data_IF_175031469716
#
_entry.id   IF_175031469716
#
_cell.length_a   1.000
_cell.length_b   1.000
_cell.length_c   1.000
_cell.angle_alpha   90.00
_cell.angle_beta   90.00
_cell.angle_gamma   90.00
#
_symmetry.space_group_name_H-M   'P 1'
#
loop_
_entity.id
_entity.type
_entity.pdbx_description
1 polymer ?
#
# COMPACT_ATOMS: atom_id res chain seq x y z
N UNK A 1 10.98 14.84 -7.11
CA UNK A 1 12.20 14.11 -7.20
C UNK A 1 12.41 13.41 -5.92
N UNK A 2 12.48 12.34 -5.45
CA UNK A 2 13.74 12.02 -4.61
C UNK A 2 14.02 10.69 -4.78
N UNK A 3 15.91 10.63 -4.71
CA UNK A 3 16.02 9.10 -4.78
C UNK A 3 16.51 8.62 -3.52
N UNK A 4 16.10 7.21 -3.24
CA UNK A 4 16.12 6.39 -1.89
C UNK A 4 17.03 5.48 -2.24
N UNK A 5 17.42 4.95 -0.84
CA UNK A 5 18.82 3.89 -1.66
C UNK A 5 18.28 2.90 -0.44
N UNK A 6 18.29 1.94 -0.82
CA UNK A 6 17.90 0.37 -0.21
C UNK A 6 18.74 -1.02 -0.87
N UNK A 7 19.12 -2.16 0.19
CA UNK A 7 19.42 -2.96 -0.30
C UNK A 7 18.14 -4.24 -1.12
N UNK A 8 18.58 -4.58 -1.79
CA UNK A 8 17.85 -5.72 -2.64
C UNK A 8 18.02 -6.67 -1.88
N UNK A 9 16.97 -7.57 -1.33
CA UNK A 9 16.83 -8.66 -0.51
C UNK A 9 16.58 -10.18 -1.69
N UNK A 10 17.90 -10.76 -1.72
CA UNK A 10 17.28 -11.55 -3.30
C UNK A 10 17.30 -12.96 -1.62
N UNK A 11 17.33 -14.10 -2.10
CA UNK A 11 17.34 -15.62 -1.11
C UNK A 11 18.89 -15.91 -1.74
N UNK A 12 19.30 -16.00 -2.47
CA UNK A 12 21.07 -15.73 -2.57
C UNK A 12 21.62 -15.25 -1.45
N UNK A 13 21.55 -14.11 -1.09
CA UNK A 13 21.91 -13.13 -0.13
C UNK A 13 21.61 -14.02 1.19
N UNK A 14 20.22 -14.47 1.17
CA UNK A 14 20.26 -15.10 2.56
C UNK A 14 21.24 -16.80 3.24
N UNK A 15 21.37 -17.12 1.72
CA UNK A 15 22.32 -18.09 1.52
C UNK A 15 23.75 -17.68 1.80
N UNK A 16 24.32 -16.22 1.63
CA UNK A 16 25.02 -15.92 1.54
C UNK A 16 26.17 -16.32 -0.07
N UNK A 17 25.26 -16.59 -1.17
CA UNK A 17 25.87 -17.26 -1.86
C UNK A 17 26.02 -15.95 -3.13
N UNK A 18 25.61 -14.72 -2.78
CA UNK A 18 25.55 -13.82 -3.21
C UNK A 18 25.86 -12.38 -2.25
N UNK A 19 26.64 -10.96 -2.76
CA UNK A 19 26.59 -10.49 -1.78
C UNK A 19 25.36 -9.45 -1.96
N UNK A 20 24.96 -8.65 -0.96
CA UNK A 20 23.58 -7.83 -1.29
C UNK A 20 24.27 -6.52 -2.26
N UNK A 21 23.04 -6.28 -3.00
CA UNK A 21 23.07 -4.92 -4.01
C UNK A 21 22.33 -4.00 -3.57
N UNK A 22 23.24 -3.11 -3.24
CA UNK A 22 22.40 -1.66 -3.42
C UNK A 22 21.46 -1.15 -4.61
N UNK A 23 20.19 -0.61 -4.88
CA UNK A 23 19.39 -0.25 -5.52
C UNK A 23 19.32 1.49 -5.44
N UNK A 24 19.28 2.11 -6.35
CA UNK A 24 18.88 3.79 -6.21
C UNK A 24 17.62 3.47 -6.66
N UNK A 25 16.59 3.80 -6.01
CA UNK A 25 15.36 4.59 -6.51
C UNK A 25 15.19 5.41 -6.34
N UNK A 26 14.57 5.86 -7.68
CA UNK A 26 14.11 7.73 -7.90
C UNK A 26 13.00 7.50 -7.47
N UNK A 27 12.26 8.11 -6.88
CA UNK A 27 10.61 7.88 -6.64
C UNK A 27 9.86 9.92 -7.76
N UNK A 28 9.37 9.49 -8.25
CA UNK A 28 8.56 10.56 -8.78
C UNK A 28 6.72 10.52 -8.82
N UNK A 29 6.11 11.68 -9.07
CA UNK A 29 4.70 11.88 -8.70
C UNK A 29 4.02 10.68 -9.48
N UNK A 30 4.15 10.02 -10.85
CA UNK A 30 3.68 9.32 -11.53
C UNK A 30 4.34 7.84 -11.54
N UNK A 31 5.42 7.92 -11.42
CA UNK A 31 6.85 6.91 -11.47
C UNK A 31 7.71 6.43 -10.63
N UNK A 32 7.99 4.91 -10.17
CA UNK A 32 9.33 4.67 -9.74
C UNK A 32 9.94 4.47 -10.86
N UNK A 33 12.07 5.04 -10.79
CA UNK A 33 12.82 4.50 -11.93
C UNK A 33 13.63 3.25 -10.33
N UNK A 34 14.33 2.30 -11.37
CA UNK A 34 15.05 1.06 -10.67
C UNK A 34 16.52 1.93 -10.75
N UNK A 35 16.94 2.70 -10.60
CA UNK A 35 18.00 3.59 -11.46
C UNK A 35 19.87 2.24 -11.98
N UNK A 36 19.68 1.16 -11.31
CA UNK A 36 20.28 -0.22 -11.15
C UNK A 36 20.50 -0.93 -12.39
N UNK A 37 18.77 -1.55 -12.57
CA UNK A 37 18.45 -2.11 -13.71
C UNK A 37 17.99 -1.22 -15.00
N UNK A 38 17.61 -0.44 -14.98
CA UNK A 38 17.58 0.30 -15.51
C UNK A 38 15.65 0.56 -15.99
N UNK A 39 15.35 0.37 -14.95
CA UNK A 39 13.64 -0.49 -15.19
C UNK A 39 12.85 0.55 -14.68
N UNK A 40 11.72 1.04 -15.13
CA UNK A 40 10.80 2.12 -14.50
C UNK A 40 9.16 1.30 -14.59
N UNK A 41 8.99 1.28 -13.15
CA UNK A 41 7.33 1.02 -13.28
C UNK A 41 6.57 2.58 -12.89
N UNK A 42 5.33 2.56 -13.57
CA UNK A 42 4.16 3.72 -13.48
C UNK A 42 3.64 3.16 -12.08
N UNK A 43 3.40 4.16 -11.05
CA UNK A 43 2.42 3.80 -9.89
C UNK A 43 1.28 2.57 -9.99
N UNK A 44 0.60 2.86 -10.89
CA UNK A 44 -0.35 2.03 -11.36
C UNK A 44 0.21 0.79 -11.57
N UNK A 45 1.06 0.37 -11.67
CA UNK A 45 1.92 -1.18 -11.80
C UNK A 45 2.27 -1.69 -10.35
N UNK A 46 2.19 -0.65 -9.46
CA UNK A 46 2.55 -1.14 -8.00
C UNK A 46 0.71 -1.72 -7.56
N UNK A 47 1.18 -3.23 -6.88
CA UNK A 47 -0.22 -4.11 -6.92
C UNK A 47 0.06 -3.56 -5.64
N UNK A 48 0.58 -4.15 -4.74
CA UNK A 48 0.49 -4.27 -3.55
C UNK A 48 2.13 -3.65 -2.59
N UNK A 49 1.96 -3.33 -1.54
CA UNK A 49 2.94 -2.99 -0.54
C UNK A 49 2.53 -3.56 0.49
N UNK A 50 3.93 -4.00 1.30
CA UNK A 50 4.07 -4.51 2.77
C UNK A 50 5.19 -3.87 3.42
N UNK A 51 4.76 -3.75 4.42
CA UNK A 51 6.41 -2.66 5.22
C UNK A 51 6.36 -3.39 6.36
N UNK A 52 7.68 -3.39 7.21
CA UNK A 52 7.94 -4.29 8.36
C UNK A 52 8.55 -3.06 9.25
N UNK A 53 8.66 -3.45 10.68
CA UNK A 53 9.19 -2.35 11.51
C UNK A 53 10.60 -2.73 11.28
N UNK A 54 11.31 -3.52 10.88
CA UNK A 54 12.55 -3.88 10.80
C UNK A 54 13.14 -3.29 9.16
N UNK A 55 12.51 -2.17 9.02
CA UNK A 55 13.12 -1.30 8.00
C UNK A 55 12.72 -2.22 6.30
N UNK A 56 12.14 -2.95 6.27
CA UNK A 56 12.08 -4.31 4.95
C UNK A 56 10.86 -3.76 4.50
N UNK A 57 10.60 -3.33 3.03
CA UNK A 57 9.56 -3.16 2.42
C UNK A 57 9.24 -4.60 1.52
N UNK A 58 8.10 -5.02 0.86
CA UNK A 58 8.04 -6.12 -0.34
C UNK A 58 6.93 -5.24 -1.24
N UNK A 59 7.28 -4.91 -2.29
CA UNK A 59 6.74 -4.76 -3.77
C UNK A 59 6.24 -5.46 -4.29
N UNK A 60 5.06 -5.48 -5.10
CA UNK A 60 4.39 -6.55 -5.96
C UNK A 60 4.33 -5.37 -7.08
N UNK A 61 5.21 -5.76 -8.50
CA UNK A 61 5.20 -4.80 -9.43
C UNK A 61 4.67 -5.51 -10.69
N UNK A 62 3.68 -5.03 -11.61
CA UNK A 62 3.00 -5.37 -13.01
C UNK A 62 3.83 -5.08 -13.72
N UNK A 63 4.33 -5.79 -14.92
CA UNK A 63 4.59 -5.50 -16.21
C UNK A 63 3.71 -5.26 -17.00
N UNK A 64 4.13 -4.93 -17.96
CA UNK A 64 2.95 -4.42 -19.03
C UNK A 64 2.72 -5.45 -19.83
N UNK A 65 2.97 -6.59 -19.75
CA UNK A 65 2.89 -8.03 -19.94
C UNK A 65 2.09 -8.90 -18.97
N UNK A 66 1.60 -8.54 -18.17
CA UNK A 66 1.46 -8.57 -17.18
C UNK A 66 1.72 -9.99 -16.26
N UNK A 67 3.42 -9.52 -16.16
CA UNK A 67 4.35 -10.55 -15.32
C UNK A 67 4.41 -10.18 -13.80
N UNK A 68 4.09 -10.61 -13.05
CA UNK A 68 4.14 -10.22 -11.47
C UNK A 68 5.10 -10.13 -10.73
N UNK A 69 6.15 -8.95 -10.54
CA UNK A 69 7.60 -9.60 -9.98
C UNK A 69 7.00 -9.11 -8.62
N UNK A 70 7.74 -9.79 -7.56
CA UNK A 70 8.22 -9.17 -5.92
C UNK A 70 9.08 -9.20 -5.86
N UNK A 71 9.61 -7.83 -5.28
CA UNK A 71 10.45 -7.29 -5.14
C UNK A 71 10.85 -6.73 -3.39
N UNK A 72 11.56 -7.47 -2.64
CA UNK A 72 12.40 -6.75 -1.36
C UNK A 72 13.14 -5.96 -1.18
N UNK A 73 12.91 -5.03 0.00
CA UNK A 73 14.12 -4.13 0.11
C UNK A 73 14.27 -3.72 1.19
N UNK A 74 15.37 -3.61 1.54
CA UNK A 74 16.01 -3.11 3.31
C UNK A 74 16.79 -2.35 3.25
N UNK A 75 15.89 -0.76 3.78
CA UNK A 75 16.49 0.48 4.12
C UNK A 75 17.36 0.46 5.01
N UNK A 76 18.26 1.44 5.14
CA UNK A 76 19.42 1.57 6.51
C UNK A 76 18.66 2.54 7.49
N UNK A 77 17.49 2.92 7.56
CA UNK A 77 16.84 3.72 8.68
C UNK A 77 15.03 3.47 8.35
N UNK A 78 14.56 3.46 9.38
CA UNK A 78 13.19 3.87 9.41
C UNK A 78 12.43 4.72 8.97
N UNK A 79 13.13 5.67 8.93
CA UNK A 79 12.90 7.39 8.06
C UNK A 79 12.86 7.39 6.91
N UNK A 80 13.67 7.19 6.03
CA UNK A 80 13.87 6.81 4.61
C UNK A 80 12.29 5.82 3.91
N UNK A 81 12.60 4.73 4.62
CA UNK A 81 11.27 3.91 4.27
C UNK A 81 10.00 4.63 4.57
N UNK A 82 9.91 5.40 6.01
CA UNK A 82 8.86 5.88 5.89
C UNK A 82 8.27 7.27 5.19
N UNK A 83 9.52 7.90 4.55
CA UNK A 83 9.40 8.85 3.65
C UNK A 83 9.02 8.36 1.84
N UNK A 84 9.43 7.07 1.89
CA UNK A 84 9.33 6.55 0.65
C UNK A 84 8.28 6.29 0.53
N UNK A 85 7.31 5.64 1.65
CA UNK A 85 5.83 5.11 1.60
C UNK A 85 5.19 6.19 1.30
N UNK A 86 5.24 7.33 2.57
CA UNK A 86 4.24 8.36 1.89
C UNK A 86 4.95 9.05 0.60
N UNK A 87 5.63 8.91 0.25
CA UNK A 87 6.00 9.64 -1.74
C UNK A 87 5.27 8.78 -2.57
N UNK A 88 5.29 7.06 -1.92
CA UNK A 88 4.18 6.07 -2.87
C UNK A 88 2.77 6.62 -2.72
N UNK A 89 2.19 7.48 -2.11
CA UNK A 89 0.91 8.02 -2.00
C UNK A 89 0.32 6.63 -0.28
N UNK A 90 1.04 5.81 -0.15
CA UNK A 90 0.92 4.95 1.10
C UNK A 90 0.33 6.34 2.70
N UNK A 91 -0.08 5.82 3.64
CA UNK A 91 -0.10 5.86 4.46
C UNK A 91 0.53 4.96 5.60
N UNK A 92 1.81 5.21 5.76
CA UNK A 92 2.53 4.00 6.74
C UNK A 92 2.30 4.07 8.35
N UNK A 93 1.85 2.96 8.71
CA UNK A 93 1.56 2.62 9.78
C UNK A 93 3.31 2.60 10.53
N UNK A 94 3.44 3.09 12.17
CA UNK A 94 4.69 2.79 12.64
C UNK A 94 5.01 2.00 12.79
N UNK A 95 3.98 0.36 12.99
CA UNK A 95 4.02 -0.66 13.68
C UNK A 95 4.30 -1.61 12.20
N UNK A 96 4.24 -1.07 11.16
CA UNK A 96 4.11 -1.81 10.04
C UNK A 96 3.07 -1.67 9.32
N UNK A 97 2.53 -2.94 8.46
CA UNK A 97 1.51 -2.40 7.52
C UNK A 97 1.75 -3.06 5.77
N UNK A 98 0.25 -3.11 5.48
CA UNK A 98 0.27 -3.76 3.73
C UNK A 98 -0.76 -2.89 3.19
N UNK A 99 -0.67 -2.56 2.05
CA UNK A 99 -1.71 -1.41 1.23
C UNK A 99 -1.79 -2.13 0.01
N UNK A 100 -2.92 -2.65 -0.56
CA UNK A 100 -3.46 -3.14 -2.03
C UNK A 100 -3.66 -1.99 -2.68
N UNK A 101 -3.41 -1.32 -3.97
CA UNK A 101 -3.69 -0.79 -4.70
C UNK A 101 -5.28 0.26 -4.86
N UNK A 102 -6.31 -0.87 -4.27
CA UNK A 102 -7.54 0.19 -3.77
C UNK A 102 -7.47 0.97 -2.70
N UNK A 103 -6.63 1.23 -2.11
CA UNK A 103 -5.96 2.35 -0.65
C UNK A 103 -4.77 3.23 -1.20
N UNK A 104 -4.43 3.26 -1.88
CA UNK A 104 -3.42 4.26 -2.24
C UNK A 104 -4.16 5.60 -2.18
N UNK A 105 -3.90 7.04 -1.67
CA UNK A 105 -4.43 8.06 -1.53
C UNK A 105 -3.90 8.22 -3.30
N UNK A 106 -4.76 8.87 -4.14
CA UNK A 106 -4.36 9.51 -5.22
C UNK A 106 -3.78 10.47 -4.89
N UNK A 107 -2.48 11.41 -5.02
CA UNK A 107 -1.96 12.58 -4.88
C UNK A 107 -2.87 13.21 -6.04
N UNK A 108 -3.40 14.28 -4.64
CA UNK A 108 -5.07 14.82 -5.31
C UNK A 108 -3.75 16.01 -5.59
N UNK A 109 -3.01 16.39 -7.05
CA UNK A 109 -2.53 17.41 -7.24
C UNK A 109 -3.77 18.44 -7.27
N UNK A 110 -3.80 19.26 -6.89
CA UNK A 110 -4.35 20.76 -7.08
C UNK A 110 -4.66 20.94 -7.78
N UNK A 111 -6.33 20.62 -8.37
CA UNK A 111 -7.14 21.72 -9.30
C UNK A 111 -8.26 21.69 -8.66
N UNK A 112 -8.63 22.95 -8.53
CA UNK A 112 -9.96 23.54 -7.81
C UNK A 112 -10.41 24.06 -9.18
N UNK A 113 -10.76 23.22 -10.18
CA UNK A 113 -12.25 23.72 -11.01
C UNK A 113 -13.01 22.36 -11.26
N UNK A 114 -13.56 21.69 -10.60
CA UNK A 114 -14.72 20.91 -11.00
C UNK A 114 -16.01 20.71 -9.74
N UNK A 115 -16.39 21.99 -8.98
CA UNK A 115 -17.88 21.83 -8.67
C UNK A 115 -18.54 21.13 -9.74
N UNK A 116 -18.96 19.88 -9.55
CA UNK A 116 -20.51 19.43 -10.24
C UNK A 116 -20.49 17.88 -9.48
N UNK A 117 -21.05 17.81 -8.17
CA UNK A 117 -21.30 16.34 -7.83
C UNK A 117 -21.58 15.79 -6.48
N UNK A 118 -22.03 16.53 -5.70
CA UNK A 118 -21.92 16.26 -3.93
C UNK A 118 -23.39 15.95 -4.27
N UNK A 119 -24.10 14.32 -4.04
CA UNK A 119 -24.79 14.07 -4.04
C UNK A 119 -25.05 13.19 -2.72
N UNK A 120 -24.64 13.86 -1.76
CA UNK A 120 -25.36 13.39 0.10
C UNK A 120 -26.70 12.67 -0.30
N UNK A 121 -26.74 11.29 -0.49
CA UNK A 121 -28.07 10.76 -0.08
C UNK A 121 -27.93 10.36 1.20
N UNK A 122 -28.47 10.66 2.26
CA UNK A 122 -29.10 10.65 3.63
C UNK A 122 -29.94 9.71 3.48
N UNK A 123 -29.95 8.22 3.84
CA UNK A 123 -30.84 7.41 4.23
C UNK A 123 -31.11 6.98 5.86
N UNK A 124 -32.10 8.39 6.29
CA UNK A 124 -32.43 7.97 7.29
C UNK A 124 -33.35 6.24 7.56
N UNK A 125 -32.46 5.54 8.65
CA UNK A 125 -33.44 4.82 9.41
C UNK A 125 -33.16 4.84 10.85
N UNK A 126 -34.25 5.25 11.42
CA UNK A 126 -34.64 4.72 12.61
C UNK A 126 -34.39 3.65 13.15
N UNK A 127 -34.33 3.51 14.84
CA UNK A 127 -33.65 2.15 15.26
C UNK A 127 -35.14 1.57 15.49
N UNK A 128 -34.94 0.55 15.11
CA UNK A 128 -36.09 -0.48 15.46
C UNK A 128 -35.92 -0.99 16.96
N UNK A 129 -36.12 -0.45 17.56
CA UNK A 129 -36.62 -1.48 18.81
C UNK A 129 -36.61 -2.73 19.08
N UNK A 130 -36.08 -2.81 20.40
CA UNK A 130 -36.22 -4.86 20.93
C UNK A 130 -37.26 -4.95 21.53
N UNK A 131 -38.42 -5.42 20.99
CA UNK A 131 -39.96 -4.88 22.01
C UNK A 131 -39.77 -6.96 22.26
N UNK A 132 -39.68 -7.38 23.06
CA UNK A 132 -39.70 -8.57 24.15
C UNK A 132 -41.35 -9.14 23.54
N UNK A 133 -40.96 -10.56 22.81
CA UNK A 133 -42.65 -11.23 22.73
C UNK A 133 -42.26 -12.58 23.65
N UNK A 134 -42.44 -12.48 24.64
CA UNK A 134 -43.49 -13.68 25.28
C UNK A 134 -44.12 -14.35 24.76
N UNK A 135 -43.90 -15.37 24.14
CA UNK A 135 -44.83 -16.28 24.16
C UNK A 135 -45.16 -17.74 25.56
N UNK A 136 -46.30 -17.46 25.97
CA UNK A 136 -46.30 -18.87 26.73
C UNK A 136 -47.21 -20.21 26.37
N UNK A 137 -46.65 -21.20 25.98
CA UNK A 137 -46.77 -22.32 26.19
C UNK A 137 -47.37 -22.98 27.39
N UNK A 138 -48.80 -23.33 27.45
CA UNK A 138 -49.06 -24.22 28.79
C UNK A 138 -49.33 -25.67 27.92
N UNK A 139 -48.36 -26.33 28.58
CA UNK A 139 -48.78 -28.00 28.19
C UNK A 139 -49.53 -28.76 29.23
N UNK A 140 -50.51 -28.36 29.33
CA UNK A 140 -51.01 -29.58 30.68
C UNK A 140 -52.69 -30.23 29.74
N UNK A 141 -52.39 -32.11 29.58
CA UNK A 141 -53.22 -32.63 29.35
C UNK A 141 -53.28 -33.55 30.84
#
# INVERSE_FOLDING_TARGET
MVVYYAKKHSLLHMLKLQASSYVAMDVQAASIAFLNDHTVYGMDQILDATWSTHRTVTMRLATRDGQVTKQKFLFDCQADLFFFLVELGMEPSQFGGTVQRGSFKRRSICNPIAEKGFRKSYTSRTPTRCSRKSAAKSDFY
#
